data_IF_699873786725
#
_entry.id   IF_699873786725
#
_cell.length_a   1.000
_cell.length_b   1.000
_cell.length_c   1.000
_cell.angle_alpha   90.00
_cell.angle_beta   90.00
_cell.angle_gamma   90.00
#
_symmetry.space_group_name_H-M   'P 1'
#
loop_
_entity.id
_entity.type
_entity.pdbx_description
1 polymer ?
#
# COMPACT_ATOMS: atom_id res chain seq x y z
N UNK A 1 -5.37 -20.92 -3.34
CA UNK A 1 -5.40 -19.63 -3.41
C UNK A 1 -6.77 -19.14 -1.67
N UNK A 2 -5.89 -18.52 -1.02
CA UNK A 2 -6.29 -18.09 0.03
C UNK A 2 -7.75 -16.95 0.22
N UNK A 3 -9.17 -17.57 -1.06
CA UNK A 3 -9.85 -16.86 -1.05
C UNK A 3 -9.70 -14.80 -1.42
N UNK A 4 -8.38 -15.13 -1.76
CA UNK A 4 -8.12 -13.19 -1.82
C UNK A 4 -9.14 -12.67 -2.82
N UNK A 5 -10.46 -12.05 -2.25
CA UNK A 5 -11.82 -11.19 -3.04
C UNK A 5 -10.90 -9.85 -3.94
N UNK A 6 -9.93 -9.49 -3.93
CA UNK A 6 -9.62 -8.05 -4.31
C UNK A 6 -10.61 -7.39 -3.65
N UNK A 7 -11.32 -7.19 -2.53
CA UNK A 7 -11.69 -6.27 -1.88
C UNK A 7 -10.96 -6.09 -0.56
N UNK A 8 -10.56 -4.98 -0.47
CA UNK A 8 -9.75 -3.94 1.45
C UNK A 8 -10.61 -4.73 1.85
N UNK A 9 -10.79 -4.66 3.59
CA UNK A 9 -11.27 -4.92 4.14
C UNK A 9 -10.61 -4.53 5.63
N UNK A 10 -9.49 -4.28 5.66
CA UNK A 10 -8.36 -4.41 7.11
C UNK A 10 -7.49 -3.68 6.61
N UNK A 11 -6.63 -2.34 7.30
CA UNK A 11 -5.61 -1.73 7.00
C UNK A 11 -4.65 -2.38 8.05
N UNK A 12 -3.78 -3.48 7.81
CA UNK A 12 -2.90 -4.17 9.32
C UNK A 12 -1.41 -3.90 8.79
N UNK A 13 -1.12 -3.38 7.21
CA UNK A 13 -0.12 -2.77 6.51
C UNK A 13 0.28 -1.18 7.02
N UNK A 14 1.29 -1.17 7.67
CA UNK A 14 1.52 0.13 8.00
C UNK A 14 3.04 0.77 7.68
N UNK A 15 3.06 1.67 7.21
CA UNK A 15 4.82 2.37 7.08
C UNK A 15 5.14 3.62 8.55
N UNK A 16 5.63 3.00 9.28
CA UNK A 16 5.96 4.47 10.18
C UNK A 16 7.33 5.22 9.84
N UNK A 17 7.27 6.44 9.70
CA UNK A 17 8.84 7.37 9.63
C UNK A 17 8.81 8.21 10.34
N UNK A 18 10.18 9.19 10.35
CA UNK A 18 10.17 10.00 11.43
C UNK A 18 9.68 11.33 10.83
N UNK A 19 8.93 11.99 12.49
CA UNK A 19 8.04 13.47 12.07
C UNK A 19 9.06 14.28 11.36
N UNK A 20 10.29 14.40 11.45
CA UNK A 20 10.94 15.34 10.78
C UNK A 20 10.79 15.39 8.95
N UNK A 21 10.10 14.03 8.40
CA UNK A 21 10.36 13.75 6.97
C UNK A 21 9.12 14.17 6.38
N UNK A 22 9.41 14.77 5.31
CA UNK A 22 7.50 15.21 5.01
C UNK A 22 7.08 14.05 4.04
N UNK A 23 5.26 13.72 4.33
CA UNK A 23 4.67 12.78 3.20
C UNK A 23 3.96 14.07 2.24
N UNK A 24 4.42 13.24 0.92
CA UNK A 24 3.91 14.23 -0.29
C UNK A 24 3.03 13.60 -0.17
N UNK A 25 2.72 12.25 -0.47
CA UNK A 25 1.24 11.47 -0.98
C UNK A 25 1.31 9.84 -0.51
N UNK A 26 0.63 9.60 -0.21
CA UNK A 26 0.09 8.31 -0.11
C UNK A 26 -1.25 7.72 -0.13
N UNK A 27 -0.77 6.45 -0.76
CA UNK A 27 -2.08 5.33 -1.61
C UNK A 27 -2.24 3.98 -1.45
N UNK A 28 -3.09 3.74 -1.13
CA UNK A 28 -2.94 1.74 -1.25
C UNK A 28 -3.12 1.79 -2.83
N UNK A 29 -2.57 0.98 -3.54
CA UNK A 29 -2.11 0.53 -4.78
C UNK A 29 -3.37 -0.87 -4.63
N UNK A 30 -4.28 -0.61 -5.29
CA UNK A 30 -5.46 -1.47 -5.96
C UNK A 30 -5.07 -1.88 -7.31
N UNK A 31 -4.27 -1.99 -8.09
CA UNK A 31 -3.86 -2.51 -9.22
C UNK A 31 -3.51 -3.54 -9.68
N UNK A 32 -4.42 -4.51 -10.48
CA UNK A 32 -3.58 -6.25 -10.53
C UNK A 32 -2.69 -5.80 -12.24
N UNK A 33 -1.60 -6.10 -11.34
CA UNK A 33 -0.46 -5.98 -12.58
C UNK A 33 -0.34 -7.16 -13.73
N UNK A 34 -0.83 -6.62 -15.00
CA UNK A 34 -1.25 -7.88 -16.03
C UNK A 34 -2.10 -8.78 -15.87
N UNK A 35 -3.85 -8.23 -14.65
CA UNK A 35 -4.72 -9.04 -14.10
C UNK A 35 -4.76 -9.52 -12.88
N UNK A 36 -3.14 -9.70 -13.12
CA UNK A 36 -2.53 -10.75 -11.76
C UNK A 36 -2.12 -9.75 -10.81
N UNK A 37 -2.41 -10.65 -9.28
CA UNK A 37 -2.28 -10.04 -7.86
C UNK A 37 -0.89 -10.91 -7.66
N UNK A 38 0.06 -10.42 -7.50
CA UNK A 38 1.38 -11.36 -6.52
C UNK A 38 1.17 -11.64 -5.43
N UNK A 39 0.29 -10.67 -4.96
CA UNK A 39 0.05 -11.03 -3.24
C UNK A 39 -1.74 -11.15 -2.82
N UNK A 40 -1.78 -11.09 -1.56
CA UNK A 40 -2.80 -11.55 -0.74
C UNK A 40 -3.11 -10.42 -0.12
N UNK A 41 -2.39 -9.08 -0.30
CA UNK A 41 -2.37 -8.00 0.47
C UNK A 41 -2.33 -6.72 -0.42
N UNK A 42 -2.64 -5.61 -0.27
CA UNK A 42 -2.35 -4.72 -1.18
C UNK A 42 -1.57 -3.71 -0.97
N UNK A 43 -0.06 -3.47 -1.71
CA UNK A 43 0.91 -2.41 -1.43
C UNK A 43 0.18 -0.92 -0.94
N UNK A 44 0.99 -0.49 0.39
CA UNK A 44 0.75 1.11 0.84
C UNK A 44 2.20 1.39 0.37
N UNK A 45 1.75 2.23 -0.14
CA UNK A 45 2.80 3.08 -0.99
C UNK A 45 2.70 4.84 -0.45
N UNK A 46 4.00 5.21 0.06
CA UNK A 46 4.05 6.96 0.37
C UNK A 46 5.40 7.46 -0.20
N UNK A 47 4.89 8.22 -0.82
CA UNK A 47 5.93 9.26 -0.65
C UNK A 47 6.33 10.31 -0.33
N UNK A 48 7.65 10.18 0.09
CA UNK A 48 8.49 11.30 1.31
C UNK A 48 9.22 12.39 0.39
N UNK A 49 9.47 13.42 0.82
CA UNK A 49 10.13 14.60 0.19
C UNK A 49 11.11 14.36 1.80
N UNK A 50 12.22 14.83 1.50
CA UNK A 50 13.34 14.97 2.13
C UNK A 50 13.74 17.07 2.03
N UNK A 51 13.95 17.29 3.25
CA UNK A 51 14.31 18.96 3.43
C UNK A 51 15.85 18.84 2.85
#
# INVERSE_FOLDING_TARGET
FHDFTGKAFAAVDTIYYDSRINLRNVKVDTFAWEGIWPSDHFPVVAEFVFP
#
